data_IF_560271444869
#
_entry.id   IF_560271444869
#
_cell.length_a   1.000
_cell.length_b   1.000
_cell.length_c   1.000
_cell.angle_alpha   90.00
_cell.angle_beta   90.00
_cell.angle_gamma   90.00
#
_symmetry.space_group_name_H-M   'P 1'
#
loop_
_entity.id
_entity.type
_entity.pdbx_description
1 polymer ?
#
# COMPACT_ATOMS: atom_id res chain seq x y z
N UNK A 1 -37.07 -4.56 6.17
CA UNK A 1 -36.24 -3.55 5.07
C UNK A 1 -37.02 -4.47 3.40
N UNK A 2 -37.32 -3.70 2.77
CA UNK A 2 -37.79 -4.09 1.47
C UNK A 2 -36.52 -4.54 0.38
N UNK A 3 -36.56 -5.56 0.18
CA UNK A 3 -35.53 -5.55 -0.46
C UNK A 3 -35.34 -5.18 -1.81
N UNK A 4 -36.68 -4.78 -2.39
CA UNK A 4 -36.13 -3.66 -3.62
C UNK A 4 -35.24 -2.36 -3.26
N UNK A 5 -35.36 -1.84 -2.26
CA UNK A 5 -34.54 -0.87 -1.78
C UNK A 5 -33.25 -1.08 -1.83
N UNK A 6 -32.78 -2.08 -1.27
CA UNK A 6 -31.48 -2.87 -0.94
C UNK A 6 -31.16 -2.94 -2.51
N UNK A 7 -31.27 -3.25 -3.58
CA UNK A 7 -31.01 -3.68 -4.66
C UNK A 7 -30.83 -2.02 -5.43
N UNK A 8 -31.57 -1.46 -5.02
CA UNK A 8 -31.91 -0.15 -6.06
C UNK A 8 -30.53 0.65 -5.33
N UNK A 9 -30.21 0.59 -4.15
CA UNK A 9 -28.95 1.27 -3.28
C UNK A 9 -27.78 0.70 -3.91
N UNK A 10 -27.61 -0.68 -4.29
CA UNK A 10 -26.72 -1.30 -4.50
C UNK A 10 -26.06 -1.50 -6.15
N UNK A 11 -27.00 -0.97 -6.89
CA UNK A 11 -27.26 -0.79 -8.08
C UNK A 11 -26.86 0.80 -8.69
N UNK A 12 -27.50 1.79 -7.83
CA UNK A 12 -26.88 3.49 -7.95
C UNK A 12 -25.33 3.30 -7.47
N UNK A 13 -25.24 2.43 -6.18
CA UNK A 13 -23.36 2.63 -5.83
C UNK A 13 -22.75 2.08 -7.08
N UNK A 14 -23.12 1.28 -8.02
CA UNK A 14 -22.23 0.50 -8.86
C UNK A 14 -22.45 1.84 -9.58
N UNK A 15 -23.67 1.64 -10.50
CA UNK A 15 -23.80 2.95 -11.65
C UNK A 15 -22.91 4.48 -11.26
N UNK A 16 -22.82 5.13 -10.03
CA UNK A 16 -21.91 6.21 -9.88
C UNK A 16 -20.18 5.85 -9.81
N UNK A 17 -20.33 4.97 -9.24
CA UNK A 17 -19.00 4.32 -8.81
C UNK A 17 -18.53 4.06 -10.36
N UNK A 18 -19.11 3.43 -11.24
CA UNK A 18 -18.46 2.56 -12.53
C UNK A 18 -18.16 4.32 -13.65
N UNK A 19 -19.04 5.20 -12.97
CA UNK A 19 -18.98 6.35 -14.13
C UNK A 19 -17.96 7.52 -13.50
N UNK A 20 -17.59 7.20 -12.05
CA UNK A 20 -16.41 8.03 -11.73
C UNK A 20 -15.22 7.40 -12.05
N UNK A 21 -15.09 5.71 -12.07
CA UNK A 21 -14.00 5.20 -12.34
C UNK A 21 -13.81 5.48 -13.96
N UNK A 22 -14.49 5.63 -14.72
CA UNK A 22 -14.48 5.65 -16.05
C UNK A 22 -14.04 6.92 -16.20
N UNK A 23 -13.93 8.13 -15.98
CA UNK A 23 -13.76 9.29 -15.52
C UNK A 23 -12.94 9.44 -15.43
N UNK A 24 -12.22 8.79 -14.21
CA UNK A 24 -11.03 9.07 -13.97
C UNK A 24 -9.50 8.22 -14.81
N UNK A 25 -10.22 7.17 -15.03
CA UNK A 25 -9.61 6.09 -16.38
C UNK A 25 -9.23 7.26 -17.79
N UNK A 26 -10.31 7.50 -18.47
CA UNK A 26 -9.87 8.53 -18.75
C UNK A 26 -9.11 9.94 -19.11
N UNK A 27 -9.08 10.04 -17.66
CA UNK A 27 -7.74 11.42 -17.15
C UNK A 27 -6.38 10.61 -16.73
N UNK A 28 -6.46 9.26 -16.85
CA UNK A 28 -5.21 8.48 -16.01
C UNK A 28 -4.90 8.36 -14.91
N UNK A 29 -5.70 8.50 -14.25
CA UNK A 29 -5.70 8.45 -12.70
C UNK A 29 -6.26 7.04 -12.35
N UNK A 30 -5.33 6.88 -11.06
CA UNK A 30 -6.09 5.40 -10.55
C UNK A 30 -7.52 5.37 -9.85
N UNK A 31 -7.89 3.78 -9.77
CA UNK A 31 -9.43 3.88 -9.91
C UNK A 31 -9.69 4.21 -8.31
N UNK A 32 -8.87 3.26 -7.30
CA UNK A 32 -9.14 3.84 -5.90
C UNK A 32 -9.21 5.33 -5.65
N UNK A 33 -8.52 6.17 -5.81
CA UNK A 33 -9.24 7.93 -6.02
C UNK A 33 -10.90 7.48 -5.84
N UNK A 34 -11.17 7.61 -7.57
CA UNK A 34 -12.40 7.11 -8.73
C UNK A 34 -13.55 6.58 -7.32
N UNK A 35 -12.79 5.60 -6.53
CA UNK A 35 -14.06 4.72 -5.81
C UNK A 35 -14.46 5.66 -4.75
N UNK A 36 -13.42 6.64 -3.58
CA UNK A 36 -13.24 7.26 -2.66
C UNK A 36 -14.03 8.87 -3.39
N UNK A 37 -13.57 9.01 -3.92
CA UNK A 37 -14.69 10.47 -4.53
C UNK A 37 -16.44 9.87 -4.51
N UNK A 38 -16.42 8.67 -5.24
CA UNK A 38 -17.83 8.27 -5.99
C UNK A 38 -18.20 8.23 -4.63
N UNK A 39 -17.58 7.49 -3.35
CA UNK A 39 -18.35 7.60 -2.08
C UNK A 39 -18.42 9.29 -1.39
N UNK A 40 -17.54 9.92 -1.69
CA UNK A 40 -17.69 10.99 -0.95
C UNK A 40 -18.91 11.78 -1.92
N UNK A 41 -19.44 11.45 -3.11
CA UNK A 41 -20.76 12.07 -3.20
C UNK A 41 -21.97 11.68 -3.26
N UNK A 42 -22.07 10.22 -2.97
CA UNK A 42 -22.99 9.25 -2.79
C UNK A 42 -23.21 9.19 -1.51
N UNK A 43 -22.53 9.92 -0.56
CA UNK A 43 -22.67 9.72 1.39
C UNK A 43 -23.66 10.73 1.69
N UNK A 44 -23.50 10.88 2.57
CA UNK A 44 -24.69 11.64 3.38
C UNK A 44 -24.65 13.46 3.62
N UNK A 45 -22.97 13.52 3.50
CA UNK A 45 -22.58 14.75 3.44
C UNK A 45 -22.73 15.07 2.11
N UNK A 46 -22.67 14.49 0.79
CA UNK A 46 -22.90 14.82 -0.55
C UNK A 46 -24.63 15.28 -0.97
N UNK A 47 -24.50 14.04 -2.02
CA UNK A 47 -25.94 13.71 -2.35
C UNK A 47 -26.94 12.41 -1.64
N UNK A 48 -26.67 12.28 -0.84
CA UNK A 48 -27.18 11.72 0.21
C UNK A 48 -28.30 10.16 -0.73
N UNK A 49 -27.65 9.36 -1.18
CA UNK A 49 -28.04 8.89 -2.18
C UNK A 49 -28.21 7.50 -1.90
N UNK A 50 -27.57 7.08 -0.98
CA UNK A 50 -27.58 5.74 -0.13
C UNK A 50 -28.25 6.14 1.03
N UNK A 51 -29.47 5.56 1.44
CA UNK A 51 -30.20 5.55 2.53
C UNK A 51 -29.52 3.66 3.75
N UNK A 52 -29.05 3.21 3.48
CA UNK A 52 -28.68 1.51 3.96
C UNK A 52 -27.79 1.96 4.30
N UNK A 53 -26.52 2.72 5.00
CA UNK A 53 -25.07 2.45 5.37
C UNK A 53 -25.15 1.26 5.97
N UNK A 54 -25.77 0.56 7.36
CA UNK A 54 -24.81 -0.47 7.42
C UNK A 54 -24.69 -1.96 6.45
N UNK A 55 -25.44 -1.70 5.30
CA UNK A 55 -25.45 -3.05 4.31
C UNK A 55 -23.73 -2.70 3.45
N UNK A 56 -23.93 -1.46 3.09
CA UNK A 56 -22.60 -0.84 2.16
C UNK A 56 -21.22 -1.04 3.43
N UNK A 57 -21.36 -0.52 5.11
CA UNK A 57 -20.13 -0.84 5.85
C UNK A 57 -19.51 -2.53 5.89
N UNK A 58 -20.72 -3.32 6.13
CA UNK A 58 -20.90 -4.99 6.07
C UNK A 58 -20.30 -5.52 4.74
N UNK A 59 -20.41 -4.72 3.70
CA UNK A 59 -19.51 -5.19 2.57
C UNK A 59 -18.45 -4.80 2.47
N UNK A 60 -18.16 -3.64 3.22
CA UNK A 60 -16.83 -3.11 3.14
C UNK A 60 -16.15 -3.65 3.80
N UNK A 61 -16.55 -4.45 5.24
CA UNK A 61 -15.61 -5.14 6.17
C UNK A 61 -15.26 -6.09 5.91
N UNK A 62 -16.14 -7.13 4.88
CA UNK A 62 -15.82 -8.16 3.87
C UNK A 62 -15.07 -7.97 2.91
N UNK A 63 -15.06 -7.18 2.33
CA UNK A 63 -14.22 -6.70 1.09
C UNK A 63 -12.86 -5.91 1.84
N UNK A 64 -12.33 -5.55 3.09
CA UNK A 64 -11.14 -5.44 3.65
C UNK A 64 -10.80 -6.41 4.21
N UNK A 65 -11.61 -7.80 4.90
CA UNK A 65 -11.04 -9.21 4.90
C UNK A 65 -10.68 -9.58 3.95
N UNK A 66 -11.24 -9.47 2.82
CA UNK A 66 -10.57 -10.48 1.33
C UNK A 66 -9.29 -9.90 0.98
N UNK A 67 -9.36 -8.05 0.90
CA UNK A 67 -8.11 -7.71 0.82
C UNK A 67 -6.86 -8.14 1.50
N UNK A 68 -7.02 -8.24 2.83
CA UNK A 68 -5.86 -8.75 3.78
C UNK A 68 -5.63 -10.22 3.68
N UNK A 69 -6.72 -11.17 3.21
CA UNK A 69 -6.54 -12.23 2.90
C UNK A 69 -5.41 -12.60 1.56
N UNK A 70 -6.12 -11.71 0.77
CA UNK A 70 -4.87 -11.35 -0.33
C UNK A 70 -3.81 -10.93 -0.21
N UNK A 71 -3.45 -10.04 0.64
CA UNK A 71 -1.81 -9.73 0.69
C UNK A 71 -1.30 -10.88 1.94
N UNK A 72 -2.10 -11.61 2.52
CA UNK A 72 -1.51 -13.01 3.27
C UNK A 72 -1.46 -14.00 2.32
N UNK A 73 -1.96 -13.84 0.97
CA UNK A 73 -1.40 -14.76 0.30
C UNK A 73 0.17 -14.90 -0.69
N UNK A 74 0.07 -13.22 -0.55
CA UNK A 74 1.46 -12.73 -1.46
C UNK A 74 2.66 -12.73 -0.39
N UNK A 75 2.44 -12.49 0.48
CA UNK A 75 3.41 -12.73 1.81
C UNK A 75 3.74 -14.27 2.53
N UNK A 76 4.95 -14.75 1.68
CA UNK A 76 4.99 -16.04 2.42
C UNK A 76 6.24 -15.75 3.46
N UNK A 77 6.19 -16.68 4.23
CA UNK A 77 7.51 -16.44 5.84
C UNK A 77 8.59 -16.70 4.95
N UNK A 78 8.44 -17.84 4.27
CA UNK A 78 9.79 -17.89 3.14
C UNK A 78 10.23 -16.98 2.42
N UNK A 79 9.34 -16.51 1.50
CA UNK A 79 9.67 -14.90 0.86
C UNK A 79 10.25 -13.73 1.40
N UNK A 80 10.09 -13.89 3.26
CA UNK A 80 10.57 -13.02 3.87
C UNK A 80 12.20 -13.24 4.20
N UNK A 81 12.30 -14.25 4.47
CA UNK A 81 13.97 -14.70 4.52
C UNK A 81 14.93 -14.34 3.18
N UNK A 82 14.29 -14.36 2.23
CA UNK A 82 15.06 -14.17 0.97
C UNK A 82 14.73 -12.70 0.44
N UNK A 83 14.45 -12.04 1.24
CA UNK A 83 14.59 -10.59 0.92
C UNK A 83 16.03 -10.01 1.24
N UNK A 84 16.42 -9.60 0.27
CA UNK A 84 17.97 -8.52 0.33
C UNK A 84 17.93 -7.93 1.45
N UNK A 85 19.13 -8.15 1.88
CA UNK A 85 18.86 -7.17 2.87
C UNK A 85 18.83 -5.34 2.81
N UNK A 86 19.47 -4.52 1.77
CA UNK A 86 19.16 -4.01 1.48
C UNK A 86 17.32 -2.97 1.34
N UNK A 87 16.71 -4.01 0.80
CA UNK A 87 15.60 -3.58 0.51
C UNK A 87 15.17 -3.56 1.92
N UNK A 88 15.22 -4.48 3.21
CA UNK A 88 14.77 -4.57 4.54
C UNK A 88 14.96 -2.89 5.32
N UNK A 89 16.62 -2.75 4.82
CA UNK A 89 17.04 -1.55 5.57
C UNK A 89 16.36 -0.15 5.12
N UNK A 90 16.20 -0.48 3.58
CA UNK A 90 15.38 1.32 2.95
C UNK A 90 14.14 0.99 3.48
N UNK A 91 13.22 0.25 3.66
CA UNK A 91 11.75 0.40 3.93
C UNK A 91 11.79 0.36 5.69
N UNK A 92 12.65 -0.22 6.17
CA UNK A 92 12.58 -0.43 8.04
C UNK A 92 12.94 1.49 7.91
N UNK A 93 14.41 2.15 6.94
CA UNK A 93 14.61 3.02 7.37
C UNK A 93 13.67 3.91 6.74
N UNK A 94 12.71 4.10 5.95
CA UNK A 94 11.99 4.82 5.69
C UNK A 94 10.81 4.93 6.42
N UNK A 95 10.59 3.96 6.64
CA UNK A 95 9.10 4.06 7.60
C UNK A 95 9.25 4.66 9.01
N UNK A 96 10.34 4.06 9.53
CA UNK A 96 11.32 4.49 10.89
C UNK A 96 11.06 6.32 10.80
N UNK A 97 11.43 6.55 9.64
CA UNK A 97 12.20 8.19 9.63
C UNK A 97 11.04 8.95 9.19
N UNK A 98 9.58 8.50 8.33
CA UNK A 98 8.62 8.85 8.71
C UNK A 98 7.93 9.35 9.81
N UNK A 99 7.25 8.04 10.86
CA UNK A 99 6.89 7.91 12.04
C UNK A 99 7.78 9.02 12.90
N UNK A 100 9.25 9.12 12.74
CA UNK A 100 9.78 9.73 13.53
C UNK A 100 9.21 11.36 13.37
N UNK A 101 9.36 11.60 12.04
CA UNK A 101 9.30 12.96 11.84
C UNK A 101 7.98 13.54 11.79
N UNK A 102 6.78 12.40 11.36
CA UNK A 102 5.83 12.57 11.91
C UNK A 102 5.22 12.81 13.19
N UNK A 103 6.13 11.84 14.39
CA UNK A 103 5.90 12.02 15.78
C UNK A 103 6.30 13.31 16.09
N UNK A 104 7.05 13.75 15.82
CA UNK A 104 7.79 15.07 16.26
C UNK A 104 6.68 16.08 15.77
N UNK A 105 6.48 16.16 14.43
CA UNK A 105 5.77 17.44 14.19
C UNK A 105 4.52 17.41 15.08
N UNK A 106 3.87 16.04 15.49
CA UNK A 106 2.44 16.25 15.46
C UNK A 106 2.46 16.57 17.53
N UNK A 107 3.60 16.02 18.01
CA UNK A 107 3.71 16.32 19.47
C UNK A 107 4.10 17.93 19.55
N UNK A 108 4.94 18.69 18.79
CA UNK A 108 4.97 20.40 18.46
C UNK A 108 3.57 20.95 18.57
N UNK A 109 2.96 19.80 17.75
CA UNK A 109 1.19 20.39 17.88
C UNK A 109 0.42 20.05 19.02
N UNK A 110 1.26 20.02 20.00
CA UNK A 110 -0.02 19.50 20.98
C UNK A 110 -0.61 18.24 21.42
N UNK A 111 -0.29 17.08 19.86
CA UNK A 111 -1.38 16.18 19.99
C UNK A 111 -0.83 15.23 21.17
N UNK A 112 -1.59 13.94 21.71
CA UNK A 112 -1.04 13.27 22.56
C UNK A 112 -0.43 12.09 21.74
N UNK A 113 0.80 11.95 22.79
CA UNK A 113 1.53 10.82 21.72
C UNK A 113 1.16 9.61 21.24
N UNK A 114 0.37 8.81 22.22
CA UNK A 114 -0.59 7.37 21.35
C UNK A 114 -1.63 7.94 19.94
N UNK A 115 -1.74 9.02 19.61
CA UNK A 115 -2.14 9.47 18.52
C UNK A 115 -1.41 9.97 17.72
N UNK A 116 -0.21 10.89 18.15
CA UNK A 116 0.95 11.06 17.10
C UNK A 116 1.07 10.15 16.70
N UNK A 117 1.86 9.20 17.31
CA UNK A 117 2.51 7.88 17.17
C UNK A 117 1.58 7.28 15.91
N UNK A 118 0.60 6.76 15.93
CA UNK A 118 -0.42 6.61 14.93
C UNK A 118 -0.95 7.14 13.85
N UNK A 119 -1.07 8.59 13.48
CA UNK A 119 -0.64 9.89 12.28
C UNK A 119 0.70 8.97 11.88
N UNK A 120 1.81 9.22 12.70
CA UNK A 120 2.99 8.35 12.03
C UNK A 120 3.17 7.00 10.91
N UNK A 121 2.58 6.53 11.69
CA UNK A 121 2.00 4.82 11.28
C UNK A 121 0.91 5.29 9.99
N UNK A 122 -0.04 5.91 10.28
CA UNK A 122 -1.13 5.97 8.86
C UNK A 122 -0.30 7.08 7.84
N UNK A 123 0.90 7.75 7.86
CA UNK A 123 2.08 8.62 7.09
C UNK A 123 2.74 7.86 7.01
N UNK A 124 3.49 6.78 7.50
CA UNK A 124 4.09 6.24 6.52
C UNK A 124 4.21 5.18 5.72
N UNK A 125 2.87 4.59 4.68
CA UNK A 125 2.56 3.89 4.51
C UNK A 125 2.51 4.49 3.09
N UNK A 126 2.55 3.93 2.02
CA UNK A 126 2.08 4.78 0.87
C UNK A 126 1.29 3.41 -0.61
N UNK A 127 0.86 3.87 -0.94
CA UNK A 127 0.18 3.01 -2.10
C UNK A 127 1.17 2.22 -3.30
N UNK A 128 0.58 0.96 -2.94
CA UNK A 128 1.85 0.23 -3.51
C UNK A 128 0.91 0.40 -5.12
N UNK A 129 -0.45 -0.04 -5.23
CA UNK A 129 -0.71 -0.08 -6.13
C UNK A 129 -1.00 1.15 -7.15
N UNK A 130 -0.64 2.08 -7.05
CA UNK A 130 -0.95 3.53 -7.50
C UNK A 130 0.91 3.79 -8.24
N UNK A 131 1.70 3.59 -7.17
CA UNK A 131 3.01 3.43 -7.59
C UNK A 131 3.89 2.56 -8.48
N UNK A 132 2.79 0.89 -8.60
CA UNK A 132 3.83 0.25 -9.65
C UNK A 132 2.77 0.46 -10.49
N UNK A 133 1.15 0.69 -10.80
CA UNK A 133 0.58 1.39 -12.24
C UNK A 133 1.21 2.23 -12.82
N UNK A 134 1.64 3.59 -11.51
CA UNK A 134 2.65 4.62 -12.65
C UNK A 134 4.09 4.45 -13.01
N UNK A 135 4.85 3.43 -12.66
CA UNK A 135 5.73 2.54 -13.15
C UNK A 135 5.56 1.77 -14.30
N UNK A 136 5.02 0.98 -14.31
CA UNK A 136 4.21 -0.07 -15.19
C UNK A 136 3.92 0.99 -16.99
N UNK A 137 2.91 1.68 -16.59
CA UNK A 137 2.55 2.29 -17.35
C UNK A 137 3.66 3.44 -18.08
N UNK A 138 4.74 3.76 -17.71
CA UNK A 138 6.24 4.23 -18.05
C UNK A 138 7.32 3.31 -18.47
N UNK A 139 6.62 2.34 -18.71
CA UNK A 139 8.12 0.93 -18.46
C UNK A 139 9.10 1.21 -18.18
N UNK A 140 9.14 1.71 -16.80
CA UNK A 140 10.13 1.97 -15.69
C UNK A 140 9.84 1.42 -14.49
N UNK A 141 9.36 -0.10 -14.41
CA UNK A 141 9.63 -0.91 -13.00
C UNK A 141 10.96 -1.57 -13.05
N UNK A 142 12.08 -1.91 -13.89
CA UNK A 142 12.65 -2.31 -13.95
C UNK A 142 14.02 -0.92 -13.81
N UNK A 143 13.52 0.07 -13.58
CA UNK A 143 15.04 0.86 -13.24
C UNK A 143 15.56 0.62 -11.84
N UNK A 144 16.39 1.67 -11.54
CA UNK A 144 16.71 1.67 -9.90
C UNK A 144 15.34 2.70 -9.11
N UNK A 145 15.00 3.83 -9.65
CA UNK A 145 13.80 3.90 -8.65
C UNK A 145 12.73 3.06 -8.43
N UNK A 146 12.76 2.15 -9.33
CA UNK A 146 11.00 1.35 -9.87
C UNK A 146 11.44 0.45 -8.88
N UNK A 147 12.62 0.00 -8.85
CA UNK A 147 12.82 -1.78 -8.42
C UNK A 147 13.03 -1.06 -6.94
N UNK A 148 13.47 -0.22 -6.28
CA UNK A 148 13.77 0.31 -4.90
C UNK A 148 12.60 0.47 -3.97
N UNK A 149 11.65 1.59 -4.73
CA UNK A 149 10.15 1.84 -4.62
C UNK A 149 9.16 0.52 -4.35
N UNK A 150 9.27 -0.19 -5.33
CA UNK A 150 8.65 -1.71 -4.96
C UNK A 150 9.40 -2.08 -3.75
N UNK A 151 10.71 -2.22 -3.48
CA UNK A 151 10.80 -2.79 -2.18
C UNK A 151 10.65 -1.99 -0.93
N UNK A 152 10.45 -0.77 -1.03
CA UNK A 152 10.23 -0.04 0.18
C UNK A 152 8.39 -0.38 0.26
N UNK A 153 7.94 -0.40 -0.65
CA UNK A 153 5.96 -0.33 -0.63
C UNK A 153 6.39 -1.74 -0.11
N UNK A 154 6.27 -2.86 -0.33
CA UNK A 154 6.67 -4.46 0.37
C UNK A 154 6.81 -4.63 1.74
N UNK A 155 7.93 -3.70 1.83
CA UNK A 155 8.36 -3.66 3.13
C UNK A 155 6.90 -2.64 3.73
N UNK A 156 6.67 -1.42 3.11
CA UNK A 156 5.23 -1.08 4.54
C UNK A 156 4.27 -1.68 4.36
N UNK A 157 3.67 -2.49 3.44
CA UNK A 157 2.70 -3.66 3.45
C UNK A 157 2.70 -4.48 4.58
N UNK A 158 4.13 -5.09 4.70
CA UNK A 158 4.25 -6.36 6.02
C UNK A 158 4.45 -5.05 7.02
N UNK A 159 4.66 -4.13 7.20
CA UNK A 159 4.90 -3.32 8.01
C UNK A 159 3.41 -2.53 8.75
N UNK A 160 2.66 -2.68 7.99
CA UNK A 160 1.18 -2.31 8.42
C UNK A 160 0.36 -3.11 9.21
N UNK A 161 0.58 -4.63 9.58
CA UNK A 161 0.35 -5.78 10.15
C UNK A 161 0.35 -5.53 11.34
N UNK A 162 1.94 -5.27 12.57
CA UNK A 162 2.33 -4.81 13.42
C UNK A 162 1.82 -4.00 14.01
N UNK A 163 2.01 -2.55 12.95
CA UNK A 163 1.40 -1.16 13.00
C UNK A 163 -0.41 -1.88 13.62
N UNK A 164 -1.31 -2.43 12.93
CA UNK A 164 -2.59 -2.74 13.19
C UNK A 164 -2.44 -3.28 14.76
N UNK A 165 -1.71 -4.35 15.08
CA UNK A 165 -2.05 -4.82 16.39
C UNK A 165 -1.43 -4.36 17.55
N UNK A 166 -0.26 -2.96 17.20
CA UNK A 166 -0.04 -1.97 18.13
C UNK A 166 -1.53 -1.01 18.86
N UNK A 167 -2.51 -0.50 17.81
CA UNK A 167 -3.62 0.06 17.96
C UNK A 167 -4.24 0.16 19.35
N UNK A 168 -4.62 -1.26 19.57
CA UNK A 168 -5.69 -1.40 20.75
C UNK A 168 -4.50 -0.78 21.88
N UNK A 169 -3.58 -1.45 21.76
CA UNK A 169 -2.24 -1.06 23.42
C UNK A 169 -1.78 0.51 23.40
N UNK A 170 -2.01 0.98 22.31
CA UNK A 170 -1.68 2.65 21.89
C UNK A 170 -3.03 3.89 22.78
N UNK A 171 -4.37 2.85 22.95
CA UNK A 171 -5.12 3.48 23.37
C UNK A 171 -5.11 2.88 24.83
N UNK A 172 -4.66 2.45 25.39
CA UNK A 172 -4.09 1.81 27.02
C UNK A 172 -2.83 2.84 27.75
N UNK A 173 -2.43 3.96 26.72
CA UNK A 173 -0.72 3.93 26.94
C UNK A 173 -1.10 4.66 28.35
N UNK A 174 -1.88 5.72 28.61
CA UNK A 174 -1.91 5.98 30.05
C UNK A 174 -2.13 5.64 31.08
N UNK A 175 -3.38 4.47 30.74
CA UNK A 175 -3.71 3.67 32.29
C UNK A 175 -3.53 2.58 32.20
N UNK A 176 -2.42 1.90 31.27
CA UNK A 176 -1.89 0.39 31.72
C UNK A 176 -0.73 0.74 32.20
N UNK A 177 -0.42 -0.06 33.42
CA UNK A 177 0.51 -0.60 34.23
C UNK A 177 1.39 -1.04 32.79
N UNK A 178 2.91 -1.34 33.18
CA UNK A 178 3.97 -2.12 32.30
C UNK A 178 3.42 -3.84 32.17
N UNK A 179 2.44 -4.21 33.20
CA UNK A 179 2.57 -5.38 33.61
C UNK A 179 1.12 -5.95 32.74
N UNK A 180 0.47 -4.72 32.86
CA UNK A 180 -0.64 -4.85 31.79
C UNK A 180 -0.88 -4.58 30.46
N UNK A 181 -0.05 -4.27 30.04
CA UNK A 181 0.67 -3.93 28.15
C UNK A 181 1.16 -4.98 28.58
N UNK A 182 2.15 -5.85 28.62
CA UNK A 182 2.91 -7.03 28.72
C UNK A 182 1.69 -8.62 28.42
N UNK A 183 0.71 -8.08 29.37
CA UNK A 183 -0.45 -9.15 29.14
C UNK A 183 -0.86 -9.12 28.28
N UNK A 184 -1.70 -7.65 27.88
CA UNK A 184 -2.05 -7.35 26.21
C UNK A 184 -1.26 -8.25 25.35
N UNK A 185 -0.03 -7.70 25.60
CA UNK A 185 1.26 -8.44 24.12
C UNK A 185 0.73 -9.89 24.30
N UNK A 186 1.24 -10.28 25.04
CA UNK A 186 1.22 -11.95 25.40
C UNK A 186 -0.83 -12.42 24.82
N UNK A 187 -1.17 -12.10 25.23
CA UNK A 187 -2.37 -12.67 24.79
C UNK A 187 -3.18 -11.68 23.15
N UNK A 188 -2.62 -11.06 22.80
CA UNK A 188 -2.66 -10.88 21.21
C UNK A 188 -1.84 -11.73 20.52
N UNK A 189 0.08 -11.78 20.98
CA UNK A 189 0.88 -13.06 21.08
C UNK A 189 0.16 -14.38 20.61
N UNK A 190 -0.39 -15.04 21.57
CA UNK A 190 -1.02 -16.63 21.98
C UNK A 190 -2.14 -16.73 21.13
N UNK A 191 -2.85 -15.26 20.58
CA UNK A 191 -4.03 -15.39 20.06
C UNK A 191 -4.04 -15.77 18.66
N UNK A 192 -2.49 -15.02 18.23
CA UNK A 192 -2.25 -14.86 16.73
C UNK A 192 -1.09 -16.20 16.47
N UNK A 193 -0.56 -16.76 17.35
CA UNK A 193 0.17 -17.91 17.54
C UNK A 193 -0.59 -18.99 17.18
N UNK A 194 -1.84 -19.19 18.23
CA UNK A 194 -3.11 -20.41 18.51
C UNK A 194 -3.98 -20.49 16.79
N UNK A 195 -4.03 -19.46 16.57
CA UNK A 195 -4.81 -19.04 15.20
C UNK A 195 -3.73 -19.55 13.98
N UNK A 196 -2.69 -19.69 13.88
CA UNK A 196 -1.45 -20.27 12.79
C UNK A 196 -1.16 -21.43 12.96
N UNK A 197 -1.64 -21.86 14.81
CA UNK A 197 -1.21 -23.15 14.24
C UNK A 197 -2.52 -24.32 14.07
N UNK A 198 -3.47 -23.27 14.41
CA UNK A 198 -4.93 -23.98 14.01
C UNK A 198 -5.01 -23.85 12.76
N UNK A 199 -4.82 -22.74 11.99
CA UNK A 199 -5.08 -22.37 10.89
C UNK A 199 -4.08 -23.21 9.57
N UNK A 200 -2.19 -23.63 10.05
CA UNK A 200 -1.60 -24.66 9.52
C UNK A 200 -1.68 -25.86 9.64
N UNK A 201 -2.79 -26.44 11.07
CA UNK A 201 -3.12 -27.87 10.77
C UNK A 201 -4.61 -28.29 9.66
N UNK A 202 -5.73 -27.22 9.83
CA UNK A 202 -6.77 -27.39 9.92
C UNK A 202 -7.15 -27.20 8.06
N UNK A 203 -6.80 -26.10 7.60
CA UNK A 203 -6.45 -25.25 6.19
C UNK A 203 -6.02 -26.63 4.86
N UNK A 204 -4.42 -26.64 5.04
CA UNK A 204 -3.99 -27.74 3.92
C UNK A 204 -4.91 -28.86 4.09
N UNK A 205 -5.52 -29.58 5.36
CA UNK A 205 -6.32 -30.92 5.48
C UNK A 205 -7.46 -30.31 4.62
N UNK A 206 -8.18 -29.23 4.73
CA UNK A 206 -9.40 -28.81 4.46
C UNK A 206 -9.31 -28.87 2.53
N UNK A 207 -8.32 -28.07 2.08
CA UNK A 207 -7.96 -28.07 0.59
C UNK A 207 -7.84 -28.77 -0.01
N UNK A 208 -6.95 -30.29 1.13
CA UNK A 208 -6.18 -30.99 0.07
C UNK A 208 -7.59 -31.98 -0.11
N UNK A 209 -8.71 -31.95 1.09
CA UNK A 209 -10.18 -32.91 0.50
C UNK A 209 -10.93 -32.42 -0.44
N UNK A 210 -10.84 -30.96 -0.79
CA UNK A 210 -11.59 -30.00 -1.37
C UNK A 210 -11.02 -29.96 -3.51
N UNK A 211 -9.73 -29.74 -3.04
CA UNK A 211 -9.00 -30.20 -4.37
C UNK A 211 -9.34 -31.49 -5.16
N UNK A 212 -9.58 -32.44 -4.93
CA UNK A 212 -9.88 -33.62 -4.70
C UNK A 212 -11.01 -33.54 -5.78
N UNK A 213 -12.09 -33.20 -5.14
CA UNK A 213 -13.63 -33.01 -5.82
C UNK A 213 -12.91 -32.43 -7.06
N UNK A 214 -12.38 -31.66 -7.78
CA UNK A 214 -12.35 -30.74 -8.98
C UNK A 214 -12.96 -30.48 -9.30
N UNK A 215 -14.06 -29.19 -8.17
CA UNK A 215 -15.20 -28.14 -8.80
C UNK A 215 -14.56 -27.21 -8.21
N UNK A 216 -14.28 -26.36 -8.94
CA UNK A 216 -14.42 -24.89 -8.88
C UNK A 216 -15.30 -23.60 -8.00
N UNK A 217 -16.34 -24.39 -7.84
CA UNK A 217 -17.10 -24.01 -7.24
C UNK A 217 -17.36 -24.38 -5.29
N UNK A 218 -17.23 -25.39 -4.90
CA UNK A 218 -16.50 -26.09 -3.69
C UNK A 218 -15.25 -25.38 -3.60
N UNK A 219 -14.53 -25.29 -4.62
CA UNK A 219 -13.36 -24.56 -3.75
C UNK A 219 -13.28 -22.79 -3.20
N UNK A 220 -13.70 -22.43 -4.36
CA UNK A 220 -14.22 -20.76 -3.86
C UNK A 220 -15.23 -21.04 -2.65
N UNK A 221 -16.38 -21.72 -2.67
CA UNK A 221 -17.25 -21.36 -1.22
C UNK A 221 -16.03 -22.00 0.09
N UNK A 222 -15.34 -22.88 -0.25
CA UNK A 222 -13.99 -23.15 0.75
C UNK A 222 -13.48 -21.52 1.42
N UNK A 223 -12.62 -21.80 -0.04
CA UNK A 223 -11.80 -20.08 0.49
C UNK A 223 -12.52 -19.41 1.48
N UNK A 224 -13.81 -18.93 0.56
CA UNK A 224 -14.51 -17.78 1.33
C UNK A 224 -15.12 -18.11 3.08
N UNK A 225 -15.49 -19.29 3.12
CA UNK A 225 -15.45 -19.92 4.47
C UNK A 225 -14.44 -19.51 5.36
N UNK A 226 -13.05 -20.19 4.85
CA UNK A 226 -11.68 -20.01 5.24
C UNK A 226 -11.61 -18.32 5.79
N UNK A 227 -11.47 -17.37 4.92
CA UNK A 227 -11.44 -16.28 5.27
C UNK A 227 -12.30 -15.78 6.26
N UNK A 228 -14.11 -15.93 6.11
CA UNK A 228 -14.99 -15.33 7.22
C UNK A 228 -14.69 -16.09 8.12
N UNK A 229 -14.44 -17.82 8.43
CA UNK A 229 -14.08 -18.10 9.09
C UNK A 229 -13.20 -17.82 10.49
N UNK A 230 -12.23 -17.42 9.70
CA UNK A 230 -10.94 -17.49 10.45
C UNK A 230 -10.82 -15.39 11.24
N UNK A 231 -11.54 -14.52 10.07
CA UNK A 231 -11.94 -13.29 10.43
C UNK A 231 -12.80 -13.37 11.93
N UNK A 232 -13.73 -13.95 11.61
CA UNK A 232 -14.68 -14.19 12.97
C UNK A 232 -13.70 -14.95 14.43
N UNK A 233 -12.91 -16.28 13.68
CA UNK A 233 -12.42 -16.56 14.97
C UNK A 233 -11.55 -15.45 15.61
N UNK A 234 -10.86 -14.69 14.78
CA UNK A 234 -9.88 -13.81 15.21
C UNK A 234 -10.08 -12.35 15.84
N UNK A 235 -11.77 -12.10 15.59
CA UNK A 235 -12.29 -11.62 16.59
C UNK A 235 -12.79 -12.07 18.12
N UNK A 236 -12.82 -13.06 18.14
CA UNK A 236 -12.82 -13.67 19.50
C UNK A 236 -11.80 -13.79 20.69
N UNK A 237 -10.96 -13.62 19.86
CA UNK A 237 -9.24 -13.70 20.64
C UNK A 237 -8.92 -11.68 20.85
N UNK A 238 -9.73 -10.75 20.16
CA UNK A 238 -9.47 -9.26 20.57
C UNK A 238 -8.99 -8.73 19.28
N UNK A 239 -8.62 -9.44 18.50
CA UNK A 239 -7.54 -9.27 16.80
C UNK A 239 -8.84 -9.03 15.91
N UNK A 240 -8.59 -7.36 15.16
CA UNK A 240 -9.36 -7.33 13.96
C UNK A 240 -10.12 -8.69 12.88
N UNK A 241 -10.95 -8.26 12.56
CA UNK A 241 -11.30 -9.38 11.56
C UNK A 241 -10.82 -9.86 9.91
N UNK A 242 -10.35 -8.42 9.81
CA UNK A 242 -8.87 -8.37 8.97
C UNK A 242 -7.63 -9.61 9.21
N UNK A 243 -7.09 -9.16 10.56
CA UNK A 243 -5.78 -9.96 11.00
C UNK A 243 -6.45 -11.21 11.00
N UNK A 244 -7.19 -11.87 10.99
CA UNK A 244 -7.72 -13.09 10.89
C UNK A 244 -7.50 -13.76 9.61
N UNK A 245 -8.16 -13.09 8.49
CA UNK A 245 -8.26 -13.49 7.28
C UNK A 245 -6.69 -13.14 6.48
N UNK A 246 -6.13 -12.58 6.92
CA UNK A 246 -4.36 -12.46 6.47
C UNK A 246 -3.53 -13.38 7.24
N UNK A 247 -3.65 -13.51 8.22
CA UNK A 247 -3.57 -15.23 8.56
C UNK A 247 -3.48 -16.17 8.37
N UNK A 248 -4.87 -16.32 7.69
CA UNK A 248 -5.36 -17.67 6.73
C UNK A 248 -4.49 -17.78 6.02
N UNK A 249 -4.55 -16.22 4.95
CA UNK A 249 -4.12 -16.13 3.87
C UNK A 249 -2.42 -16.68 3.77
N UNK A 250 -1.72 -16.21 4.73
CA UNK A 250 -0.20 -16.10 4.83
C UNK A 250 -0.01 -17.81 4.83
N UNK A 251 -1.23 -18.19 5.96
CA UNK A 251 -0.82 -19.46 6.12
C UNK A 251 -1.15 -20.64 4.74
N UNK A 252 -1.92 -20.38 3.83
CA UNK A 252 -2.49 -20.77 2.18
C UNK A 252 -0.99 -20.66 1.12
N UNK A 253 -0.30 -19.16 1.81
CA UNK A 253 0.80 -18.59 0.62
C UNK A 253 1.82 -19.65 0.70
N UNK A 254 1.90 -20.72 1.70
CA UNK A 254 3.17 -21.62 1.72
C UNK A 254 2.39 -23.21 1.31
N UNK A 255 1.40 -22.74 0.84
CA UNK A 255 0.46 -24.12 0.03
C UNK A 255 1.14 -24.37 -1.87
N UNK A 256 1.38 -25.46 -1.99
CA UNK A 256 1.50 -25.68 -3.57
C UNK A 256 -0.22 -25.04 -4.60
N UNK A 257 -0.97 -24.86 -3.47
CA UNK A 257 -2.19 -24.34 -4.13
C UNK A 257 -2.86 -22.74 -4.54
N UNK A 258 -1.84 -21.65 -3.76
CA UNK A 258 -2.21 -20.47 -3.58
C UNK A 258 -1.78 -20.17 -4.85
N UNK A 259 -1.64 -20.55 -6.15
CA UNK A 259 -2.17 -19.53 -7.18
C UNK A 259 -3.62 -20.01 -7.99
N UNK A 260 -4.12 -20.92 -7.44
CA UNK A 260 -5.53 -21.56 -7.63
C UNK A 260 -6.86 -21.08 -6.82
N UNK A 261 -6.24 -20.77 -5.81
CA UNK A 261 -6.81 -20.03 -4.46
C UNK A 261 -6.98 -18.66 -5.16
N UNK A 262 -6.08 -18.01 -5.10
CA UNK A 262 -5.63 -16.90 -5.61
C UNK A 262 -6.73 -16.67 -6.09
N UNK A 263 -6.45 -17.14 -7.71
CA UNK A 263 -7.05 -17.36 -9.01
C UNK A 263 -9.05 -16.78 -8.54
N UNK A 264 -9.36 -17.67 -7.72
CA UNK A 264 -10.47 -17.74 -7.36
C UNK A 264 -11.15 -16.27 -6.67
N UNK A 265 -10.01 -16.21 -6.31
CA UNK A 265 -10.35 -14.94 -4.93
C UNK A 265 -10.66 -12.84 -5.06
N UNK A 266 -8.90 -13.42 -6.88
CA UNK A 266 -9.28 -12.43 -6.83
C UNK A 266 -10.19 -11.08 -7.52
N UNK A 267 -11.46 -11.91 -7.81
CA UNK A 267 -12.40 -10.92 -8.69
C UNK A 267 -13.39 -10.51 -7.71
N UNK A 268 -13.57 -11.20 -6.81
CA UNK A 268 -14.28 -11.04 -5.59
C UNK A 268 -13.66 -9.88 -4.68
N UNK A 269 -12.33 -10.27 -4.39
CA UNK A 269 -11.61 -9.14 -3.59
C UNK A 269 -11.59 -7.66 -4.87
N UNK A 270 -11.03 -7.68 -5.86
CA UNK A 270 -11.77 -6.62 -6.59
C UNK A 270 -12.88 -5.78 -6.57
N UNK A 271 -14.03 -6.21 -6.52
CA UNK A 271 -15.19 -5.97 -6.66
C UNK A 271 -15.58 -4.80 -4.90
N UNK A 272 -15.45 -6.24 -4.05
CA UNK A 272 -15.50 -5.51 -2.88
C UNK A 272 -14.04 -4.63 -1.97
N UNK A 273 -13.52 -4.73 -2.38
CA UNK A 273 -12.40 -3.57 -2.46
C UNK A 273 -13.15 -2.18 -2.76
N UNK A 274 -13.39 -2.46 -4.14
CA UNK A 274 -14.11 -1.22 -4.32
C UNK A 274 -15.37 -0.64 -3.61
N UNK A 275 -16.46 -1.71 -3.21
CA UNK A 275 -17.14 -1.50 -2.02
C UNK A 275 -16.81 -0.75 -0.53
N UNK A 276 -15.66 -1.45 -0.23
CA UNK A 276 -14.54 -0.58 0.41
C UNK A 276 -14.55 0.61 0.46
N UNK A 277 -13.64 1.13 -0.83
CA UNK A 277 -13.67 2.55 -0.89
C UNK A 277 -14.21 3.91 -1.16
N UNK A 278 -15.38 3.21 -1.55
CA UNK A 278 -16.85 3.90 -1.48
C UNK A 278 -17.37 3.74 -0.05
N UNK A 279 -17.38 3.11 0.81
CA UNK A 279 -17.93 3.16 1.85
C UNK A 279 -17.15 4.01 3.01
N UNK A 280 -15.66 4.09 3.10
CA UNK A 280 -15.09 5.05 3.19
C UNK A 280 -14.79 5.94 2.27
N UNK A 281 -15.27 6.65 1.24
CA UNK A 281 -15.57 7.96 0.86
C UNK A 281 -16.70 8.28 1.20
N UNK A 282 -17.66 7.53 1.58
CA UNK A 282 -19.06 8.34 2.22
C UNK A 282 -18.58 8.57 3.82
N UNK A 283 -17.59 8.41 4.32
CA UNK A 283 -17.55 8.90 5.50
C UNK A 283 -16.63 10.56 5.46
N UNK A 284 -16.59 10.67 4.19
CA UNK A 284 -16.06 12.16 4.49
C UNK A 284 -17.16 13.16 4.14
N UNK A 285 -16.89 13.99 5.02
CA UNK A 285 -17.41 15.02 5.26
C UNK A 285 -17.08 16.46 4.25
N UNK A 286 -18.17 16.05 3.26
CA UNK A 286 -17.64 17.79 1.77
C UNK A 286 -17.83 18.53 2.52
N UNK A 287 -18.92 19.29 3.34
CA UNK A 287 -19.22 20.87 4.17
C UNK A 287 -17.80 21.18 4.93
N UNK A 288 -17.04 20.36 5.47
CA UNK A 288 -16.15 20.38 6.54
C UNK A 288 -15.09 20.32 5.14
N UNK A 289 -14.92 19.59 4.49
CA UNK A 289 -13.54 19.71 3.39
C UNK A 289 -13.41 21.49 2.83
N UNK A 290 -14.72 21.44 2.45
CA UNK A 290 -15.10 23.01 1.78
C UNK A 290 -14.56 24.12 2.07
N UNK A 291 -14.90 24.26 3.74
CA UNK A 291 -14.65 24.76 4.53
C UNK A 291 -13.52 25.31 5.12
N UNK A 292 -12.82 23.80 5.26
CA UNK A 292 -11.07 24.19 5.92
C UNK A 292 -10.31 23.52 4.41
N UNK A 293 -11.25 24.07 3.27
CA UNK A 293 -9.69 23.45 1.79
C UNK A 293 -8.50 24.11 2.10
N UNK A 294 -7.92 25.53 2.34
CA UNK A 294 -6.60 25.72 2.30
C UNK A 294 -6.15 25.27 2.93
N UNK A 295 -6.51 25.13 4.69
CA UNK A 295 -5.73 23.95 5.70
C UNK A 295 -5.27 22.68 5.25
N UNK A 296 -6.26 21.90 4.90
CA UNK A 296 -5.99 20.99 3.88
C UNK A 296 -5.00 20.54 3.31
N UNK A 297 -5.05 21.89 2.06
CA UNK A 297 -4.18 22.10 1.32
C UNK A 297 -2.64 22.04 1.53
N UNK A 298 -2.56 23.30 2.82
CA UNK A 298 -1.30 23.25 3.45
C UNK A 298 -1.21 21.66 4.29
N UNK A 299 -1.58 20.98 5.26
CA UNK A 299 -1.92 19.45 5.12
C UNK A 299 -1.20 18.52 4.11
N UNK A 300 -2.10 18.21 3.15
CA UNK A 300 -1.59 17.63 2.22
C UNK A 300 -0.08 18.55 1.36
N UNK A 301 0.39 19.43 1.45
CA UNK A 301 1.41 20.19 1.05
C UNK A 301 2.88 19.37 1.72
N UNK A 302 2.04 19.54 3.23
CA UNK A 302 3.14 18.97 4.82
C UNK A 302 3.43 17.78 4.87
N UNK A 303 2.75 16.92 4.17
CA UNK A 303 2.58 15.87 4.50
C UNK A 303 3.32 15.08 2.89
N UNK A 304 3.25 15.50 2.06
CA UNK A 304 3.70 15.32 0.69
C UNK A 304 5.77 15.74 1.45
N UNK A 305 5.64 17.21 1.35
CA UNK A 305 7.11 16.85 2.25
C UNK A 305 7.61 16.39 3.15
N UNK A 306 7.41 15.86 3.80
CA UNK A 306 7.65 15.32 5.01
C UNK A 306 7.90 13.63 4.43
N UNK A 307 6.94 13.26 3.49
CA UNK A 307 7.00 11.50 3.23
C UNK A 307 8.34 11.84 1.89
N UNK A 308 8.17 12.71 1.03
CA UNK A 308 9.55 12.94 -0.29
C UNK A 308 11.22 13.11 0.66
N UNK A 309 11.18 13.86 1.56
CA UNK A 309 12.76 13.77 2.69
C UNK A 309 12.66 12.78 2.62
N UNK A 310 11.73 12.39 3.88
CA UNK A 310 12.31 11.00 4.66
C UNK A 310 12.12 9.83 3.77
N UNK A 311 11.69 9.60 2.93
CA UNK A 311 12.51 8.84 1.68
C UNK A 311 13.36 8.80 0.39
N UNK A 312 13.24 10.26 -0.22
CA UNK A 312 14.30 10.84 -0.56
C UNK A 312 16.09 10.54 0.53
N UNK A 313 15.76 11.24 1.51
CA UNK A 313 16.80 11.17 2.28
C UNK A 313 17.19 10.21 3.04
N UNK A 314 16.63 8.72 3.23
CA UNK A 314 16.65 7.51 3.09
C UNK A 314 17.25 6.58 1.89
N UNK A 315 17.35 7.00 0.82
CA UNK A 315 17.93 6.14 -0.51
C UNK A 315 18.86 7.26 -0.50
N UNK A 316 19.13 8.20 -0.02
CA UNK A 316 20.30 8.93 -0.50
C UNK A 316 21.28 7.95 0.27
N UNK A 317 21.18 8.48 1.87
CA UNK A 317 21.92 7.52 2.35
C UNK A 317 22.48 5.82 2.75
N UNK A 318 21.32 5.43 1.69
CA UNK A 318 21.88 4.14 1.57
C UNK A 318 23.13 4.30 -0.24
N UNK A 319 23.31 5.36 -0.50
CA UNK A 319 24.86 5.50 -1.76
C UNK A 319 23.75 5.39 -3.04
N UNK A 320 22.77 6.05 -3.19
CA UNK A 320 21.80 6.29 -4.75
C UNK A 320 21.98 7.66 -4.74
N UNK A 321 21.96 8.09 -6.06
CA UNK A 321 22.23 9.21 -6.75
C UNK A 321 21.15 10.45 -6.30
N UNK A 322 21.06 11.92 -6.37
CA UNK A 322 20.27 12.63 -5.90
C UNK A 322 18.86 11.91 -6.58
N UNK A 323 18.94 12.03 -8.24
CA UNK A 323 18.14 11.96 -9.35
C UNK A 323 17.07 10.68 -8.55
N UNK A 324 17.65 9.37 -7.92
CA UNK A 324 16.90 8.23 -7.65
C UNK A 324 16.47 8.73 -6.66
N UNK A 325 17.05 9.46 -5.70
CA UNK A 325 16.31 9.72 -4.67
C UNK A 325 15.06 10.79 -4.38
N UNK A 326 15.67 11.63 -5.39
CA UNK A 326 14.07 12.46 -5.56
C UNK A 326 13.04 12.18 -6.02
N UNK A 327 13.19 11.26 -7.14
CA UNK A 327 12.27 10.94 -8.12
C UNK A 327 11.61 9.90 -6.86
N UNK A 328 12.09 8.48 -6.31
CA UNK A 328 11.62 7.99 -5.71
C UNK A 328 10.60 8.58 -4.20
N UNK A 329 11.61 9.37 -3.69
CA UNK A 329 10.61 10.52 -2.80
C UNK A 329 9.78 10.90 -3.02
N UNK A 330 9.21 11.31 -4.30
CA UNK A 330 8.22 11.86 -4.90
C UNK A 330 7.16 10.74 -5.16
N UNK A 331 7.58 9.79 -5.49
CA UNK A 331 7.05 8.80 -5.90
C UNK A 331 6.02 7.86 -4.47
N UNK A 332 6.49 8.14 -3.92
CA UNK A 332 5.95 7.84 -2.23
C UNK A 332 5.13 8.78 -1.49
N UNK A 333 4.97 9.50 -2.04
CA UNK A 333 4.21 11.00 -1.13
C UNK A 333 2.93 11.05 -0.67
N UNK A 334 2.20 10.04 -1.30
CA UNK A 334 0.67 9.38 -1.31
C UNK A 334 0.48 8.38 0.13
N UNK A 335 -0.18 8.95 0.95
CA UNK A 335 -0.86 8.00 1.97
C UNK A 335 -1.76 6.76 0.99
N UNK A 336 -1.62 5.28 1.68
CA UNK A 336 -1.95 3.92 1.39
C UNK A 336 -3.21 3.78 1.13
N UNK A 337 -3.38 2.59 0.79
CA UNK A 337 -4.89 2.22 1.52
C UNK A 337 -4.60 1.63 2.64
N UNK A 338 -3.64 1.11 3.34
CA UNK A 338 -3.72 0.14 4.99
C UNK A 338 -4.04 1.46 5.99
N UNK A 339 -3.53 2.23 5.45
CA UNK A 339 -3.85 4.10 6.31
C UNK A 339 -5.23 3.99 6.64
N UNK A 340 -6.22 3.97 5.75
CA UNK A 340 -7.34 3.50 5.99
C UNK A 340 -8.06 2.64 7.25
N UNK A 341 -7.35 1.58 6.91
CA UNK A 341 -7.37 0.65 8.51
C UNK A 341 -6.91 0.98 9.59
N UNK A 342 -5.79 1.58 9.55
CA UNK A 342 -5.34 1.88 10.75
C UNK A 342 -5.91 3.26 10.90
N UNK A 343 -6.31 3.64 9.88
CA UNK A 343 -7.27 5.52 10.58
C UNK A 343 -8.43 4.86 11.25
N UNK A 344 -9.27 4.41 10.81
CA UNK A 344 -10.67 3.52 11.47
C UNK A 344 -10.74 2.79 12.49
N UNK A 345 -9.38 1.95 12.43
CA UNK A 345 -9.51 1.59 14.21
C UNK A 345 -9.03 2.06 14.78
N UNK A 346 -7.74 3.00 14.95
CA UNK A 346 -7.40 4.43 15.58
C UNK A 346 -8.42 5.30 15.71
N UNK A 347 -9.80 5.63 14.79
CA UNK A 347 -10.84 6.20 15.13
C UNK A 347 -11.58 5.33 16.24
N UNK A 348 -11.87 4.65 16.18
CA UNK A 348 -12.63 3.68 17.03
C UNK A 348 -12.22 3.27 18.35
N UNK A 349 -10.54 3.45 18.60
CA UNK A 349 -9.69 3.17 19.87
C UNK A 349 -9.70 4.95 20.39
N UNK A 350 -10.58 5.65 19.88
CA UNK A 350 -10.62 6.53 20.31
C UNK A 350 -9.11 7.39 20.36
N UNK A 351 -8.45 6.91 19.45
CA UNK A 351 -6.80 7.65 19.91
C UNK A 351 -6.48 8.89 18.57
N UNK A 352 -7.69 9.48 17.35
CA UNK A 352 -7.79 10.31 16.72
C UNK A 352 -9.70 10.82 17.11
N UNK A 353 -9.59 12.06 17.10
CA UNK A 353 -11.28 12.69 17.22
C UNK A 353 -11.79 12.51 15.49
N UNK A 354 -12.97 13.12 15.82
CA UNK A 354 -14.05 13.18 14.47
C UNK A 354 -12.97 14.04 13.83
N UNK A 355 -12.62 15.43 13.95
CA UNK A 355 -11.88 16.54 12.94
C UNK A 355 -10.41 15.97 12.49
N UNK A 356 -9.98 14.91 12.96
CA UNK A 356 -8.59 14.66 13.18
C UNK A 356 -8.77 13.59 12.14
N UNK A 357 -9.63 13.35 12.27
CA UNK A 357 -10.13 11.96 11.16
C UNK A 357 -10.36 12.69 10.10
N UNK A 358 -11.69 13.37 9.77
CA UNK A 358 -11.69 14.04 8.77
C UNK A 358 -10.41 14.69 7.90
N UNK A 359 -9.85 15.13 8.76
CA UNK A 359 -8.29 15.53 8.02
C UNK A 359 -7.31 14.78 7.93
N UNK A 360 -7.66 13.71 8.04
CA UNK A 360 -6.55 12.51 7.76
C UNK A 360 -7.24 12.04 6.71
N UNK A 361 -8.29 11.38 6.52
CA UNK A 361 -9.21 11.06 5.37
C UNK A 361 -8.66 11.63 4.40
N UNK A 362 -9.56 13.31 4.53
CA UNK A 362 -9.43 14.19 2.82
C UNK A 362 -7.78 14.40 2.39
N UNK A 363 -6.86 14.43 3.65
CA UNK A 363 -5.25 14.16 3.48
C UNK A 363 -5.15 12.95 2.11
N UNK A 364 -5.58 11.73 2.76
CA UNK A 364 -5.37 10.47 1.96
C UNK A 364 -5.37 10.33 0.99
N UNK A 365 -7.15 11.29 0.67
CA UNK A 365 -7.86 11.12 -0.68
C UNK A 365 -6.99 12.15 -1.75
N UNK A 366 -6.79 13.41 -1.62
CA UNK A 366 -6.09 14.36 -2.30
C UNK A 366 -4.72 13.72 -2.59
N UNK A 367 -3.74 13.35 -1.23
CA UNK A 367 -2.74 12.52 -1.95
C UNK A 367 -2.27 11.81 -2.89
N UNK A 368 -3.37 10.94 -2.63
CA UNK A 368 -3.73 9.47 -3.53
C UNK A 368 -4.15 10.26 -5.25
N UNK A 369 -4.77 10.82 -5.39
CA UNK A 369 -4.80 11.97 -6.44
C UNK A 369 -4.05 12.62 -7.02
N UNK A 370 -3.02 13.23 -6.25
CA UNK A 370 -2.26 14.70 -6.83
C UNK A 370 -1.13 13.46 -7.01
N UNK A 371 -0.81 12.03 -6.86
CA UNK A 371 0.59 11.34 -7.51
C UNK A 371 0.95 10.77 -8.47
N UNK A 372 -0.35 10.54 -9.46
CA UNK A 372 0.26 10.40 -11.08
C UNK A 372 0.67 11.84 -11.39
N UNK A 373 0.33 12.75 -11.12
CA UNK A 373 1.14 14.34 -11.59
C UNK A 373 2.34 14.72 -10.97
N UNK A 374 2.69 14.25 -9.75
CA UNK A 374 3.79 14.37 -8.75
C UNK A 374 4.85 13.73 -9.35
N UNK A 375 4.47 12.43 -9.61
CA UNK A 375 5.09 11.26 -10.42
C UNK A 375 5.69 11.86 -11.48
N UNK A 376 4.72 12.72 -12.26
CA UNK A 376 4.95 13.20 -13.61
C UNK A 376 5.88 14.52 -13.52
N UNK A 377 6.01 14.99 -12.82
CA UNK A 377 7.19 16.07 -12.68
C UNK A 377 7.95 15.59 -11.97
N UNK A 378 8.01 14.76 -11.36
CA UNK A 378 9.53 14.19 -10.63
C UNK A 378 10.88 13.99 -11.35
N UNK A 379 10.81 13.73 -12.57
CA UNK A 379 11.85 13.88 -13.90
C UNK A 379 12.18 15.22 -13.33
N UNK A 380 11.75 15.95 -13.68
CA UNK A 380 11.97 17.91 -13.65
C UNK A 380 12.21 18.42 -12.83
N UNK A 381 11.53 17.99 -11.30
CA UNK A 381 11.71 18.53 -10.21
C UNK A 381 13.88 17.81 -9.50
N UNK A 382 13.87 16.43 -9.83
CA UNK A 382 15.45 15.95 -9.48
C UNK A 382 15.83 16.73 -10.58
N UNK A 383 16.02 17.04 -11.41
CA UNK A 383 17.12 17.45 -12.49
C UNK A 383 17.38 19.14 -11.88
N UNK A 384 16.46 20.19 -11.73
CA UNK A 384 16.20 20.99 -11.29
C UNK A 384 17.18 21.08 -9.79
N UNK A 385 16.68 20.17 -8.76
CA UNK A 385 17.49 20.00 -7.63
C UNK A 385 19.10 20.04 -7.86
N UNK A 386 19.29 18.45 -8.67
CA UNK A 386 20.71 17.67 -9.04
C UNK A 386 21.69 19.83 -9.72
N UNK A 387 20.79 20.67 -10.00
CA UNK A 387 21.78 21.40 -10.63
C UNK A 387 21.81 22.64 -9.29
N UNK A 388 21.16 22.55 -8.15
CA UNK A 388 21.12 23.26 -6.98
C UNK A 388 22.57 22.93 -6.29
N UNK A 389 22.11 21.60 -5.96
CA UNK A 389 22.92 20.82 -4.71
C UNK A 389 24.43 20.09 -5.36
N UNK A 390 24.98 20.28 -6.74
CA UNK A 390 25.76 19.91 -7.21
C UNK A 390 25.99 20.87 -7.80
N UNK A 391 26.04 22.20 -7.72
CA UNK A 391 27.10 23.38 -7.97
C UNK A 391 28.28 23.31 -7.76
N UNK A 392 29.18 22.95 -9.26
CA UNK A 392 30.39 22.47 -8.75
C UNK A 392 31.51 21.05 -8.34
N UNK A 393 30.37 20.02 -8.29
CA UNK A 393 31.16 18.94 -8.13
C UNK A 393 30.94 18.31 -9.97
N UNK A 394 31.45 17.77 -10.23
CA UNK A 394 31.46 17.28 -11.39
C UNK A 394 31.60 15.71 -10.70
N UNK A 395 29.79 15.20 -11.18
CA UNK A 395 29.79 13.37 -10.68
C UNK A 395 30.69 12.87 -10.56
N UNK A 396 30.48 12.13 -9.41
CA UNK A 396 31.67 10.72 -9.78
C UNK A 396 30.47 10.02 -10.75
N UNK A 397 31.02 9.92 -12.06
CA UNK A 397 30.07 9.41 -12.93
C UNK A 397 30.11 7.76 -12.47
N UNK A 398 28.56 7.20 -12.78
CA UNK A 398 27.98 5.86 -12.06
C UNK A 398 29.60 5.10 -12.49
N UNK A 399 29.86 4.27 -12.23
CA UNK A 399 30.90 3.16 -12.30
C UNK A 399 30.69 2.58 -13.81
N UNK A 400 29.30 2.59 -14.26
CA UNK A 400 29.15 2.19 -16.13
C UNK A 400 29.67 3.22 -16.68
N UNK A 401 29.27 5.16 -16.03
CA UNK A 401 29.54 5.54 -16.97
C UNK A 401 30.95 5.77 -17.45
N UNK A 402 31.73 5.91 -16.16
CA UNK A 402 33.45 5.88 -16.11
C UNK A 402 33.89 4.31 -16.96
N UNK A 403 32.84 3.27 -16.91
CA UNK A 403 33.94 2.45 -18.14
C UNK A 403 33.27 2.71 -19.22
N UNK A 404 32.26 3.39 -19.35
CA UNK A 404 31.68 3.08 -20.68
C UNK A 404 33.00 4.31 -21.71
N UNK A 405 33.14 5.60 -20.33
CA UNK A 405 34.36 6.67 -20.62
C UNK A 405 35.94 6.31 -21.02
N UNK A 406 36.22 5.27 -20.30
CA UNK A 406 37.85 4.14 -19.92
C UNK A 406 37.47 3.38 -21.41
N UNK A 407 36.46 3.60 -21.93
CA UNK A 407 36.90 2.05 -23.02
C UNK A 407 36.67 2.66 -24.55
N UNK A 408 37.15 3.94 -24.36
CA UNK A 408 37.13 5.04 -25.48
C UNK A 408 36.75 4.04 -26.92
N UNK A 409 35.68 3.58 -27.33
CA UNK A 409 34.79 2.95 -28.46
C UNK A 409 34.39 3.93 -29.22
N UNK A 410 35.19 3.99 -30.09
CA UNK A 410 34.33 4.73 -31.25
C UNK A 410 33.92 3.98 -32.28
N UNK A 411 32.86 3.89 -32.89
CA UNK A 411 32.06 3.51 -34.32
C UNK A 411 31.89 1.69 -33.76
N UNK A 412 30.94 1.80 -32.27
CA UNK A 412 30.65 0.60 -31.82
C UNK A 412 29.33 0.47 -31.85
N UNK A 413 28.66 -0.99 -31.96
CA UNK A 413 27.06 -0.95 -32.44
C UNK A 413 26.79 -1.11 -30.66
N UNK A 414 25.76 -0.27 -30.61
CA UNK A 414 24.85 -0.33 -29.02
C UNK A 414 23.86 -1.49 -29.07
N UNK A 415 23.71 -2.39 -28.25
CA UNK A 415 22.64 -3.39 -27.93
C UNK A 415 21.93 -2.76 -26.66
N UNK A 416 20.51 -2.43 -27.26
CA UNK A 416 19.48 -1.97 -26.27
C UNK A 416 18.53 -3.02 -25.46
N UNK A 417 19.23 -3.75 -24.51
CA UNK A 417 18.88 -4.73 -24.14
C UNK A 417 19.37 -6.26 -24.28
N UNK A 418 19.54 -7.08 -23.14
CA UNK A 418 20.57 -8.03 -22.95
C UNK A 418 19.83 -9.69 -22.62
N UNK A 419 18.26 -9.56 -23.59
CA UNK A 419 17.36 -10.66 -23.48
C UNK A 419 18.17 -11.73 -24.56
N UNK A 420 17.26 -12.84 -24.83
CA UNK A 420 17.51 -13.39 -26.06
C UNK A 420 18.18 -13.03 -27.04
N UNK A 421 17.48 -12.25 -27.99
CA UNK A 421 17.99 -11.41 -29.35
C UNK A 421 19.21 -10.89 -28.65
N UNK A 422 19.27 -10.10 -27.65
CA UNK A 422 20.66 -9.26 -27.42
C UNK A 422 21.86 -9.95 -26.89
N UNK A 423 22.06 -11.31 -26.61
CA UNK A 423 22.53 -12.13 -26.54
C UNK A 423 23.25 -12.77 -27.56
N UNK A 424 22.11 -13.10 -28.64
CA UNK A 424 22.81 -13.66 -30.06
C UNK A 424 23.34 -13.00 -30.85
N UNK A 425 22.70 -11.09 -30.78
CA UNK A 425 23.19 -10.28 -31.64
C UNK A 425 24.37 -10.31 -31.09
N UNK A 426 24.78 -10.05 -29.72
CA UNK A 426 26.40 -9.94 -29.24
C UNK A 426 27.76 -10.50 -29.32
N UNK A 427 26.63 -12.22 -29.72
CA UNK A 427 27.55 -13.41 -30.28
C UNK A 427 28.14 -13.06 -31.87
N UNK A 428 27.19 -12.92 -32.41
CA UNK A 428 27.49 -12.27 -33.95
C UNK A 428 28.37 -11.45 -34.09
N UNK A 429 28.40 -10.00 -33.11
CA UNK A 429 29.03 -8.93 -33.35
C UNK A 429 30.44 -9.63 -32.64
N UNK A 430 30.64 -9.97 -32.09
CA UNK A 430 31.82 -11.06 -31.21
C UNK A 430 32.52 -11.63 -32.42
N UNK A 431 31.87 -12.39 -32.64
CA UNK A 431 32.63 -13.07 -33.53
C UNK A 431 33.15 -12.47 -35.03
N UNK A 432 32.33 -11.19 -35.32
CA UNK A 432 32.99 -10.57 -36.44
C UNK A 432 33.49 -9.43 -36.18
N UNK A 433 34.35 -9.41 -34.10
CA UNK A 433 35.25 -8.49 -34.14
C UNK A 433 34.83 -7.01 -33.86
N UNK A 434 33.40 -6.83 -34.10
CA UNK A 434 32.86 -5.56 -34.46
C UNK A 434 32.79 -5.14 -32.49
N UNK A 435 33.39 -3.62 -32.53
CA UNK A 435 33.43 -3.33 -30.74
C UNK A 435 31.39 -3.07 -30.70
N UNK A 436 31.20 -3.60 -29.69
CA UNK A 436 29.97 -3.58 -29.00
C UNK A 436 29.80 -2.93 -27.52
N UNK A 437 28.74 -1.93 -26.99
CA UNK A 437 28.52 -2.19 -25.57
C UNK A 437 27.29 -2.24 -25.69
N UNK A 438 26.92 -3.11 -24.26
CA UNK A 438 25.60 -3.55 -23.83
C UNK A 438 24.56 -2.63 -23.02
N UNK A 439 23.54 -2.47 -23.55
CA UNK A 439 22.97 -1.22 -22.41
C UNK A 439 21.65 -2.14 -21.60
N UNK A 440 21.62 -2.56 -20.70
CA UNK A 440 20.08 -3.70 -20.34
C UNK A 440 19.68 -2.70 -19.25
#
# INVERSE_FOLDING_TARGET
MEFPAILRDLAVVMAIATGVALLFSKLRLSVIPAFLVAGAIMGPTGAGLVAERGMVEALAEIGVALFLFTVGLEISVSSLGKMQRRVLWAGGAQVGATILLALVVMLLSGMHAPGALLVGFILSLSSTAIVLKVYADRMESDTSQGRISFGILLFQDMAAIPMMLLIPILHQWDTASASAVFLTLAKAAAGVTGLLLLARVLIPRLLKVVIRMNSREILAMTVLFVVIGTAYLSSRFGLSLGMGAFLAGMVISESEYVHEIAAQILPFRDVLNGVSYISVGMLLHLPFLFQNLTLVLVMVAAVALIKAVSAGWTIRALGYSWRVAVITGIGLVQIGEFSFLLLSQGYRESLVNSTQYQFLLAITILTMMATPFLMGAAPAIAKRWEKLVVRGREFPETDEEAAIRKVGLENHVIIAGYGMNGKNLARVLKATRLPYVVVD
#
